data_IF_274532143840
#
_entry.id   IF_274532143840
#
_cell.length_a   1.000
_cell.length_b   1.000
_cell.length_c   1.000
_cell.angle_alpha   90.00
_cell.angle_beta   90.00
_cell.angle_gamma   90.00
#
_symmetry.space_group_name_H-M   'P 1'
#
loop_
_entity.id
_entity.type
_entity.pdbx_description
1 polymer ?
#
# COMPACT_ATOMS: atom_id res chain seq x y z
N UNK A 1 22.00 11.01 14.41
CA UNK A 1 20.74 10.29 13.67
C UNK A 1 19.81 10.47 13.83
N UNK A 2 19.39 10.76 13.50
CA UNK A 2 17.65 10.87 13.67
C UNK A 2 17.28 11.59 15.10
N UNK A 3 16.95 12.59 14.59
CA UNK A 3 16.64 13.44 16.26
C UNK A 3 15.59 12.85 17.23
N UNK A 4 14.63 12.61 16.18
CA UNK A 4 13.57 11.26 17.58
C UNK A 4 13.82 10.20 18.06
N UNK A 5 14.37 9.08 16.90
CA UNK A 5 15.10 8.22 17.46
C UNK A 5 15.95 8.07 18.19
N UNK A 6 16.94 8.97 18.46
CA UNK A 6 18.15 9.46 19.33
C UNK A 6 17.55 9.91 20.82
N UNK A 7 15.96 10.59 20.75
CA UNK A 7 15.76 10.94 22.02
C UNK A 7 14.56 10.16 22.59
N UNK A 8 14.22 9.31 21.93
CA UNK A 8 13.40 7.90 22.53
C UNK A 8 14.23 6.95 22.25
N UNK A 9 13.46 6.27 23.63
CA UNK A 9 13.89 4.68 24.38
C UNK A 9 13.03 3.41 22.97
N UNK A 10 13.79 2.91 22.54
CA UNK A 10 13.16 1.67 21.87
C UNK A 10 11.99 0.88 22.48
N UNK A 11 10.84 0.54 21.95
CA UNK A 11 9.91 0.39 22.44
C UNK A 11 9.39 -1.14 22.11
N UNK A 12 9.40 -1.97 22.86
CA UNK A 12 9.43 -3.69 21.97
C UNK A 12 8.20 -4.21 21.92
N UNK A 13 7.37 -3.75 22.09
CA UNK A 13 5.84 -4.13 21.91
C UNK A 13 5.25 -3.00 21.01
N UNK A 14 5.98 -1.98 20.68
CA UNK A 14 4.95 -0.83 20.50
C UNK A 14 4.89 -1.19 18.92
N UNK A 15 5.41 -2.11 17.68
CA UNK A 15 5.41 -2.15 16.61
C UNK A 15 4.52 -2.82 16.30
N UNK A 16 4.22 -4.39 17.28
CA UNK A 16 2.65 -5.22 17.13
C UNK A 16 1.45 -4.76 17.52
N UNK A 17 2.12 -3.36 18.43
CA UNK A 17 0.34 -2.73 18.49
C UNK A 17 -0.05 -2.00 17.18
N UNK A 18 1.54 -0.82 16.15
CA UNK A 18 1.10 -0.24 15.09
C UNK A 18 0.34 -1.92 14.25
N UNK A 19 0.46 -2.79 14.05
CA UNK A 19 -0.13 -4.00 12.71
C UNK A 19 -1.29 -4.47 13.27
N UNK A 20 -1.88 -4.15 14.58
CA UNK A 20 -2.97 -4.68 15.10
C UNK A 20 -4.08 -3.41 14.52
N UNK A 21 -3.51 -2.02 15.07
CA UNK A 21 -4.34 -0.68 14.41
C UNK A 21 -4.19 -1.39 12.49
N UNK A 22 -3.24 -1.74 12.16
CA UNK A 22 -3.11 -1.62 10.48
C UNK A 22 -4.95 -3.11 10.49
N UNK A 23 -4.53 -3.95 11.08
CA UNK A 23 -5.51 -4.86 10.66
C UNK A 23 -7.14 -4.62 11.07
N UNK A 24 -7.02 -3.42 12.06
CA UNK A 24 -8.32 -3.08 12.56
C UNK A 24 -9.06 -1.78 11.38
N UNK A 25 -8.23 -1.24 11.15
CA UNK A 25 -8.41 -0.27 9.99
C UNK A 25 -9.28 -0.43 8.96
N UNK A 26 -7.81 -1.99 8.21
CA UNK A 26 -8.21 -2.49 6.87
C UNK A 26 -9.38 -3.20 7.25
N UNK A 27 -10.25 -3.80 8.68
CA UNK A 27 -11.01 -4.60 8.65
C UNK A 27 -12.60 -3.58 7.87
N UNK A 28 -12.36 -2.24 9.14
CA UNK A 28 -13.32 -1.19 8.47
C UNK A 28 -12.93 -0.81 7.39
N UNK A 29 -12.34 -0.95 6.70
CA UNK A 29 -12.31 -0.25 4.98
C UNK A 29 -13.33 -1.40 4.42
N UNK A 30 -12.81 -2.57 4.32
CA UNK A 30 -13.34 -3.84 4.15
C UNK A 30 -14.56 -3.91 4.17
N UNK A 31 -15.55 -3.55 5.39
CA UNK A 31 -16.60 -3.29 5.61
C UNK A 31 -17.37 -2.20 4.98
N UNK A 32 -16.47 -0.99 4.94
CA UNK A 32 -17.16 0.17 3.90
C UNK A 32 -17.09 -0.03 2.86
N UNK A 33 -16.16 -0.83 2.32
CA UNK A 33 -16.32 -0.81 0.78
C UNK A 33 -17.23 -2.08 0.57
N UNK A 34 -17.57 -3.10 1.19
CA UNK A 34 -18.47 -4.23 0.91
C UNK A 34 -20.01 -3.47 1.09
N UNK A 35 -20.15 -2.80 2.34
CA UNK A 35 -21.61 -2.13 2.25
C UNK A 35 -21.69 -1.10 0.96
N UNK A 36 -20.81 -0.40 0.07
CA UNK A 36 -20.98 0.60 -0.53
C UNK A 36 -21.99 0.25 -1.98
N UNK A 37 -22.75 0.92 -2.63
CA UNK A 37 -23.34 0.41 -3.84
C UNK A 37 -22.23 0.40 -4.69
N UNK A 38 -21.34 1.41 -5.35
CA UNK A 38 -20.18 1.64 -5.74
C UNK A 38 -18.62 0.41 -5.60
N UNK A 39 -18.94 -0.36 -5.07
CA UNK A 39 -17.48 -0.89 -4.24
C UNK A 39 -16.56 -1.27 -5.40
N UNK A 40 -17.09 -1.30 -6.81
CA UNK A 40 -15.91 -2.26 -7.57
C UNK A 40 -15.26 -1.16 -7.90
N UNK A 41 -15.49 0.27 -8.29
CA UNK A 41 -14.99 1.58 -8.51
C UNK A 41 -13.92 1.93 -7.47
N UNK A 42 -14.93 1.92 -6.34
CA UNK A 42 -13.69 2.04 -5.10
C UNK A 42 -12.72 1.39 -4.87
N UNK A 43 -13.15 -0.38 -5.09
CA UNK A 43 -11.87 -1.01 -5.02
C UNK A 43 -10.86 -0.94 -6.52
N UNK A 44 -11.47 -0.69 -7.81
CA UNK A 44 -10.06 -0.16 -8.24
C UNK A 44 -9.40 1.06 -8.45
N UNK A 45 -10.02 1.88 -7.34
CA UNK A 45 -9.39 2.88 -7.27
C UNK A 45 -8.10 2.60 -5.91
N UNK A 46 -8.65 1.74 -5.08
CA UNK A 46 -7.94 1.29 -3.89
C UNK A 46 -6.22 0.52 -5.17
N UNK A 47 -6.26 -0.19 -5.44
CA UNK A 47 -6.12 -1.15 -6.43
C UNK A 47 -4.89 0.00 -6.77
N UNK A 48 -5.37 0.79 -7.09
CA UNK A 48 -4.47 1.30 -8.49
C UNK A 48 -3.51 2.69 -7.91
N UNK A 49 -4.02 3.26 -6.84
CA UNK A 49 -3.44 4.48 -6.13
C UNK A 49 -2.37 3.34 -5.15
N UNK A 50 -3.06 2.27 -4.19
CA UNK A 50 -1.72 1.41 -3.63
C UNK A 50 -0.91 0.55 -4.66
N UNK A 51 -1.04 0.20 -5.76
CA UNK A 51 -0.31 -0.52 -6.48
C UNK A 51 0.95 0.56 -7.40
N UNK A 52 0.70 1.77 -7.18
CA UNK A 52 1.45 3.30 -7.70
C UNK A 52 2.88 3.32 -6.63
N UNK A 53 2.10 3.22 -5.34
CA UNK A 53 2.75 3.22 -3.91
C UNK A 53 3.46 2.40 -3.83
N UNK A 54 3.55 1.27 -4.15
CA UNK A 54 4.26 0.00 -3.63
C UNK A 54 5.02 0.06 -4.72
N UNK A 55 4.75 0.13 -5.78
CA UNK A 55 5.75 0.29 -6.99
C UNK A 55 6.59 1.05 -7.17
N UNK A 56 6.86 2.72 -6.50
CA UNK A 56 7.41 3.97 -6.33
C UNK A 56 8.48 3.20 -5.20
N UNK A 57 7.75 2.44 -4.29
CA UNK A 57 9.04 1.90 -2.85
C UNK A 57 9.65 0.66 -3.91
N UNK A 58 9.39 -0.05 -4.82
CA UNK A 58 10.15 -0.92 -5.15
C UNK A 58 11.18 -0.41 -5.83
N UNK A 59 10.96 0.54 -6.50
CA UNK A 59 12.28 1.21 -7.15
C UNK A 59 12.96 2.07 -6.18
N UNK A 60 12.37 2.65 -4.95
CA UNK A 60 13.28 3.42 -4.19
C UNK A 60 14.23 2.31 -3.80
N UNK A 61 13.70 1.15 -3.03
CA UNK A 61 14.41 -0.01 -2.57
C UNK A 61 15.94 -0.48 -3.63
N UNK A 62 15.53 -0.35 -4.85
CA UNK A 62 16.83 -0.81 -5.67
C UNK A 62 17.64 0.43 -6.21
N UNK A 63 17.55 1.75 -6.06
CA UNK A 63 17.79 2.45 -6.38
C UNK A 63 18.59 3.52 -4.88
N UNK A 64 18.34 2.72 -3.46
CA UNK A 64 19.14 3.61 -2.11
C UNK A 64 18.83 2.46 -1.29
N UNK A 65 19.94 2.25 -0.72
CA UNK A 65 19.92 1.39 0.81
C UNK A 65 20.45 2.05 1.67
N UNK A 66 19.88 2.14 2.90
CA UNK A 66 19.70 2.89 3.99
C UNK A 66 19.98 1.65 5.06
N UNK A 67 20.96 2.26 5.83
CA UNK A 67 20.87 1.18 6.89
C UNK A 67 20.10 1.19 8.19
N UNK A 68 19.53 -0.52 8.60
CA UNK A 68 18.91 -0.32 9.10
C UNK A 68 18.64 0.48 10.62
N UNK A 69 16.93 1.15 10.83
CA UNK A 69 16.86 1.67 12.16
C UNK A 69 17.26 1.44 13.31
N UNK A 70 17.04 -0.05 13.50
CA UNK A 70 17.25 -0.79 14.48
C UNK A 70 18.56 -1.67 14.96
N UNK A 71 19.16 -1.70 16.00
CA UNK A 71 20.87 -2.27 16.19
C UNK A 71 20.20 -3.80 16.38
N UNK A 72 19.13 -4.03 17.13
CA UNK A 72 19.41 -5.43 17.22
C UNK A 72 17.56 -6.08 16.12
N UNK A 73 18.69 -6.79 15.31
CA UNK A 73 17.68 -7.09 14.24
C UNK A 73 18.48 -8.70 13.87
N UNK A 74 17.58 -9.35 14.31
CA UNK A 74 17.38 -11.37 14.41
C UNK A 74 16.99 -11.53 12.39
N UNK A 75 17.66 -10.78 11.63
CA UNK A 75 17.64 -11.05 10.19
C UNK A 75 18.67 -12.03 9.71
N UNK A 76 18.12 -12.62 9.37
CA UNK A 76 18.40 -13.96 8.92
C UNK A 76 19.18 -14.04 7.55
N UNK A 77 20.39 -14.71 7.57
CA UNK A 77 20.99 -13.89 7.00
C UNK A 77 20.84 -14.40 4.85
N UNK A 78 21.02 -14.09 4.17
CA UNK A 78 19.80 -14.25 2.78
C UNK A 78 21.25 -15.65 2.39
N UNK A 79 20.22 -16.69 2.72
CA UNK A 79 21.14 -17.97 2.17
C UNK A 79 20.65 -18.37 0.65
N UNK A 80 21.55 -18.82 0.44
CA UNK A 80 21.75 -19.03 -1.87
C UNK A 80 20.55 -19.59 -1.67
N UNK A 81 19.40 -19.34 -2.32
CA UNK A 81 17.98 -20.05 -2.08
C UNK A 81 17.99 -20.44 -3.68
N UNK A 82 17.37 -21.53 -4.09
CA UNK A 82 17.25 -21.74 -4.70
C UNK A 82 15.79 -21.11 -5.64
N UNK A 83 15.54 -20.95 -7.41
CA UNK A 83 14.58 -20.24 -7.66
C UNK A 83 13.32 -20.46 -6.95
N UNK A 84 12.73 -21.89 -7.09
CA UNK A 84 11.54 -22.15 -6.44
C UNK A 84 11.26 -21.72 -4.84
N UNK A 85 12.50 -21.60 -4.24
CA UNK A 85 12.21 -21.84 -2.94
C UNK A 85 12.60 -19.85 -2.45
N UNK A 86 13.11 -19.23 -3.27
CA UNK A 86 12.87 -17.90 -3.47
C UNK A 86 10.92 -17.39 -3.81
N UNK A 87 10.69 -18.06 -5.08
CA UNK A 87 8.73 -17.87 -5.47
C UNK A 87 7.97 -18.30 -3.91
N UNK A 88 8.39 -19.53 -3.98
CA UNK A 88 7.95 -19.90 -2.53
C UNK A 88 7.93 -18.69 -1.39
N UNK A 89 9.33 -18.17 -1.16
CA UNK A 89 8.59 -16.99 -0.04
C UNK A 89 7.99 -15.96 -0.71
N UNK A 90 8.59 -15.14 -1.89
CA UNK A 90 7.58 -14.54 -2.52
C UNK A 90 6.13 -14.68 -2.28
N UNK A 91 5.66 -15.64 -2.51
CA UNK A 91 4.23 -16.05 -2.29
C UNK A 91 4.14 -15.76 -0.35
N UNK A 92 5.03 -16.15 0.18
CA UNK A 92 3.99 -16.13 1.61
C UNK A 92 4.36 -15.35 2.14
N UNK A 93 5.87 -14.14 1.38
CA UNK A 93 5.29 -12.11 1.84
C UNK A 93 3.95 -11.69 1.32
N UNK A 94 3.53 -12.06 0.02
CA UNK A 94 2.54 -11.92 -0.37
C UNK A 94 1.25 -11.87 0.67
N UNK A 95 1.16 -13.20 0.96
CA UNK A 95 -0.31 -13.82 1.86
C UNK A 95 0.41 -12.99 3.18
N UNK A 96 1.09 -13.15 3.40
CA UNK A 96 1.49 -12.28 4.52
C UNK A 96 1.38 -10.52 4.47
N UNK A 97 1.33 -10.39 3.54
CA UNK A 97 0.71 -8.40 3.34
C UNK A 97 2.00 -7.87 4.15
N UNK A 98 3.15 -8.63 4.25
CA UNK A 98 4.36 -7.86 4.92
C UNK A 98 4.71 -7.47 6.56
N UNK A 99 3.35 -7.87 7.26
CA UNK A 99 3.27 -7.70 8.31
C UNK A 99 4.16 -9.19 8.99
N UNK A 100 4.53 -8.67 10.27
CA UNK A 100 5.73 -9.73 11.36
C UNK A 100 4.78 -10.72 11.92
N UNK A 101 3.45 -10.13 12.31
CA UNK A 101 2.49 -10.63 13.11
C UNK A 101 2.24 -12.40 11.93
N UNK A 102 1.84 -11.88 10.98
CA UNK A 102 1.97 -13.28 10.19
C UNK A 102 3.20 -14.13 9.83
N UNK A 103 4.52 -13.70 10.82
CA UNK A 103 5.46 -14.79 10.57
C UNK A 103 6.69 -13.63 9.29
N UNK A 104 6.01 -12.15 8.86
CA UNK A 104 7.37 -12.60 7.40
C UNK A 104 8.50 -11.20 8.67
N UNK A 105 9.18 -12.12 7.83
CA UNK A 105 10.76 -11.17 8.28
C UNK A 105 11.29 -10.86 7.57
N UNK A 106 11.48 -9.64 6.90
CA UNK A 106 11.92 -9.03 5.92
C UNK A 106 13.36 -8.10 6.41
N UNK A 107 14.43 -8.41 6.04
CA UNK A 107 15.65 -7.54 6.72
C UNK A 107 15.72 -7.05 4.97
N UNK A 108 15.36 -5.60 4.55
CA UNK A 108 15.58 -4.75 3.54
C UNK A 108 15.66 -3.18 4.07
N UNK A 109 15.82 -2.85 2.94
CA UNK A 109 16.03 -1.06 3.40
C UNK A 109 14.48 -0.44 3.77
N UNK A 110 14.50 0.39 4.81
CA UNK A 110 13.50 0.94 5.38
C UNK A 110 12.98 2.27 4.19
N UNK A 111 13.22 2.56 3.80
CA UNK A 111 12.83 3.78 3.02
C UNK A 111 12.35 3.89 2.36
N UNK A 112 11.04 4.60 2.67
CA UNK A 112 9.58 5.10 2.56
C UNK A 112 8.82 3.66 3.59
N UNK A 113 7.92 3.88 4.73
CA UNK A 113 7.49 3.53 5.46
C UNK A 113 5.94 2.60 4.72
N UNK A 114 5.74 1.06 4.51
CA UNK A 114 5.07 0.65 4.19
C UNK A 114 3.34 0.52 4.72
N UNK A 115 3.97 0.35 6.46
CA UNK A 115 2.84 0.16 7.39
C UNK A 115 2.00 1.99 6.98
N UNK A 116 2.93 2.79 7.26
CA UNK A 116 2.47 4.30 7.20
C UNK A 116 1.47 4.38 6.10
N UNK A 117 2.14 3.87 5.19
CA UNK A 117 1.19 4.31 3.84
C UNK A 117 -0.34 3.22 3.91
N UNK A 118 -0.18 2.13 4.45
CA UNK A 118 -1.38 1.41 4.37
C UNK A 118 -2.39 2.24 5.61
N UNK A 119 -2.16 2.70 6.52
CA UNK A 119 -2.94 3.38 7.56
C UNK A 119 -3.41 4.72 7.05
N UNK A 120 -2.32 5.67 6.65
CA UNK A 120 -2.56 7.18 5.99
C UNK A 120 -3.90 6.85 5.14
N UNK A 121 -3.60 5.62 3.94
CA UNK A 121 -4.53 5.25 2.78
C UNK A 121 -5.99 4.77 3.37
N UNK A 122 -6.02 3.92 4.26
CA UNK A 122 -7.13 3.38 4.80
C UNK A 122 -7.89 4.85 5.27
N UNK A 123 -7.27 6.01 6.04
CA UNK A 123 -8.18 7.09 6.66
C UNK A 123 -8.89 7.67 6.07
N UNK A 124 -7.87 7.65 4.53
CA UNK A 124 -7.90 8.68 3.38
C UNK A 124 -9.36 8.24 2.53
N UNK A 125 -9.43 6.56 2.68
CA UNK A 125 -10.79 5.94 1.94
C UNK A 125 -12.22 5.85 2.32
N UNK A 126 -11.84 5.95 4.08
CA UNK A 126 -12.78 5.69 5.08
C UNK A 126 -13.63 6.96 5.34
N UNK A 127 -12.40 8.02 5.31
CA UNK A 127 -13.19 9.41 4.98
C UNK A 127 -13.63 9.86 3.74
N UNK A 128 -13.46 9.24 2.83
CA UNK A 128 -13.59 9.85 1.17
C UNK A 128 -15.20 9.27 0.97
N UNK A 129 -15.28 7.75 1.17
CA UNK A 129 -16.05 6.97 1.15
C UNK A 129 -17.30 6.84 1.80
N UNK A 130 -17.53 7.70 2.98
CA UNK A 130 -18.04 7.33 3.84
C UNK A 130 -18.99 8.64 4.16
N UNK A 131 -20.03 8.50 4.56
CA UNK A 131 -20.87 10.70 5.03
C UNK A 131 -20.08 11.06 5.86
N UNK A 132 -20.69 12.35 5.35
CA UNK A 132 -19.54 13.14 5.96
C UNK A 132 -20.28 13.38 7.63
N UNK A 133 -21.58 12.80 7.71
CA UNK A 133 -22.17 12.92 9.26
C UNK A 133 -21.46 11.68 10.15
N UNK A 134 -21.06 10.99 9.59
CA UNK A 134 -19.93 10.04 10.64
C UNK A 134 -18.46 10.19 10.77
N UNK A 135 -18.71 11.44 11.73
CA UNK A 135 -17.59 12.18 12.30
C UNK A 135 -17.02 11.21 13.25
N UNK A 136 -17.29 10.44 13.96
CA UNK A 136 -17.09 9.69 14.88
C UNK A 136 -15.88 8.66 13.99
N UNK A 137 -16.18 7.98 13.04
CA UNK A 137 -15.45 6.87 12.25
C UNK A 137 -14.00 7.95 11.70
N UNK A 138 -14.32 8.90 11.19
CA UNK A 138 -13.58 9.51 11.33
C UNK A 138 -12.35 10.07 11.92
N UNK A 139 -12.94 10.39 12.82
CA UNK A 139 -11.42 10.77 13.57
C UNK A 139 -10.74 9.63 14.84
N UNK A 140 -12.11 8.55 14.46
CA UNK A 140 -11.35 7.07 15.26
C UNK A 140 -10.14 6.60 14.17
N UNK A 141 -10.31 6.78 13.09
CA UNK A 141 -9.93 6.30 11.71
C UNK A 141 -8.35 6.92 11.80
N UNK A 142 -8.58 8.51 11.29
CA UNK A 142 -7.32 9.58 11.48
C UNK A 142 -6.23 9.22 12.72
N UNK A 143 -6.96 9.06 14.22
CA UNK A 143 -6.80 8.92 15.78
C UNK A 143 -5.68 7.66 15.25
N UNK A 144 -6.35 6.36 14.83
CA UNK A 144 -5.84 5.20 14.76
C UNK A 144 -4.58 5.76 13.64
N UNK A 145 -4.33 6.13 12.86
CA UNK A 145 -3.46 6.30 11.66
C UNK A 145 -2.51 7.10 11.95
N UNK A 146 -2.32 8.38 12.95
CA UNK A 146 -1.46 9.25 13.89
C UNK A 146 -0.84 7.97 15.01
N UNK A 147 -1.61 7.41 15.81
CA UNK A 147 -1.49 6.70 16.86
C UNK A 147 -0.59 5.93 16.12
N UNK A 148 -0.69 4.96 15.19
CA UNK A 148 -0.03 3.82 14.60
C UNK A 148 1.42 4.71 13.88
N UNK A 149 1.17 5.46 12.87
CA UNK A 149 2.71 6.25 13.10
C UNK A 149 3.32 6.61 14.24
N UNK A 150 3.24 7.08 15.20
CA UNK A 150 3.91 7.06 16.13
C UNK A 150 4.83 6.07 16.90
N UNK A 151 3.93 4.78 16.88
CA UNK A 151 4.52 3.03 17.38
C UNK A 151 5.32 2.87 16.45
N UNK A 152 5.29 3.02 15.05
CA UNK A 152 6.48 2.74 14.13
C UNK A 152 7.72 3.17 14.97
N UNK A 153 7.57 4.80 15.19
CA UNK A 153 9.26 5.63 15.47
C UNK A 153 9.01 4.59 16.91
N UNK A 154 8.48 4.86 17.79
CA UNK A 154 8.95 3.90 19.32
C UNK A 154 9.45 2.74 19.10
N UNK A 155 9.03 1.78 17.86
CA UNK A 155 9.35 0.66 18.02
C UNK A 155 11.06 0.41 17.37
N UNK A 156 11.40 1.83 16.69
CA UNK A 156 12.64 2.02 16.02
C UNK A 156 12.76 0.97 14.55
N UNK A 157 11.74 0.72 14.47
CA UNK A 157 11.69 -0.03 12.93
C UNK A 157 11.88 1.30 11.25
N UNK A 158 11.44 2.36 11.44
CA UNK A 158 11.68 3.09 10.74
C UNK A 158 12.22 4.61 11.13
N UNK A 159 12.98 5.00 10.32
CA UNK A 159 13.41 6.35 10.29
C UNK A 159 11.79 7.26 10.61
N UNK A 160 12.58 8.84 11.33
CA UNK A 160 10.93 9.80 10.94
C UNK A 160 10.89 10.29 9.47
N UNK A 161 12.00 10.26 9.04
CA UNK A 161 11.94 10.95 7.58
C UNK A 161 11.30 9.38 6.48
N UNK A 162 11.37 8.61 6.93
CA UNK A 162 10.48 7.34 6.24
C UNK A 162 9.12 7.48 5.93
N UNK A 163 8.64 8.44 7.55
CA UNK A 163 6.86 8.09 7.91
C UNK A 163 6.81 9.53 7.61
N UNK A 164 7.52 10.57 7.47
CA UNK A 164 7.19 11.70 6.99
C UNK A 164 6.80 11.43 5.51
N UNK A 165 8.16 10.74 4.73
CA UNK A 165 7.16 10.95 3.16
C UNK A 165 6.63 9.59 2.85
N UNK A 166 6.27 8.58 3.39
CA UNK A 166 5.66 8.08 3.60
C UNK A 166 4.35 8.92 3.44
N UNK A 167 3.63 9.46 4.67
CA UNK A 167 2.35 10.19 4.67
C UNK A 167 2.23 10.80 3.78
N UNK A 168 3.33 12.02 3.27
CA UNK A 168 3.45 12.99 1.94
C UNK A 168 3.02 12.31 0.79
N UNK A 169 3.77 11.47 0.43
CA UNK A 169 3.85 10.51 -0.68
C UNK A 169 1.98 9.92 -1.11
N UNK A 170 1.00 8.85 -0.05
CA UNK A 170 0.08 8.53 0.22
C UNK A 170 -0.65 9.32 0.47
N UNK A 171 -1.18 10.72 1.11
CA UNK A 171 -2.30 11.85 1.03
C UNK A 171 -1.97 12.81 -0.22
N UNK A 172 -0.78 12.68 -1.05
CA UNK A 172 -0.66 13.87 -2.16
C UNK A 172 -1.10 13.15 -3.59
N UNK A 173 -0.65 11.68 -3.31
CA UNK A 173 -1.41 10.83 -4.52
C UNK A 173 -2.99 11.01 -4.28
N UNK A 174 -3.45 10.52 -3.15
CA UNK A 174 -4.84 10.13 -2.49
C UNK A 174 -5.99 11.33 -3.39
N UNK A 175 -5.43 12.49 -2.52
CA UNK A 175 -5.66 14.23 -3.11
C UNK A 175 -5.60 13.83 -4.91
N UNK A 176 -4.08 14.08 -5.50
CA UNK A 176 -4.23 14.30 -6.64
C UNK A 176 -5.48 13.25 -7.34
N UNK A 177 -5.17 12.13 -7.18
CA UNK A 177 -5.98 10.96 -7.73
C UNK A 177 -7.51 11.17 -8.18
N UNK A 178 -8.05 11.85 -6.75
CA UNK A 178 -9.31 12.19 -6.75
C UNK A 178 -9.65 13.41 -7.16
N UNK A 179 -9.04 14.67 -6.90
CA UNK A 179 -9.17 15.65 -7.62
C UNK A 179 -8.99 15.41 -8.97
N UNK A 180 -8.26 15.18 -9.87
CA UNK A 180 -8.56 14.23 -11.38
C UNK A 180 -9.59 13.52 -11.60
N UNK A 181 -9.98 12.63 -10.47
CA UNK A 181 -11.34 11.86 -10.71
C UNK A 181 -12.68 12.36 -10.86
N UNK A 182 -13.00 13.54 -9.93
CA UNK A 182 -13.82 13.91 -9.59
C UNK A 182 -14.17 15.61 -10.73
N UNK A 183 -12.85 16.11 -10.87
CA UNK A 183 -12.80 17.26 -12.12
C UNK A 183 -13.11 17.18 -13.98
N UNK A 184 -13.89 16.68 -13.72
CA UNK A 184 -13.53 16.41 -15.44
C UNK A 184 -13.31 17.40 -16.46
N UNK A 185 -12.70 18.80 -16.15
CA UNK A 185 -12.69 19.99 -17.33
C UNK A 185 -11.14 19.21 -17.54
N UNK A 186 -10.56 18.58 -16.41
CA UNK A 186 -8.74 18.84 -16.62
C UNK A 186 -8.44 17.12 -17.87
N UNK A 187 -9.54 16.26 -17.41
CA UNK A 187 -9.55 15.12 -18.49
C UNK A 187 -10.06 15.71 -19.88
N UNK A 188 -10.89 16.09 -20.07
CA UNK A 188 -11.21 16.81 -21.61
C UNK A 188 -10.03 17.41 -22.29
N UNK A 189 -9.29 18.65 -21.70
CA UNK A 189 -8.94 19.68 -22.68
C UNK A 189 -7.25 18.92 -23.16
N UNK A 190 -6.98 18.21 -21.74
CA UNK A 190 -5.98 17.41 -22.19
C UNK A 190 -5.75 15.66 -22.55
N UNK A 191 -6.37 15.27 -22.86
CA UNK A 191 -6.52 14.07 -22.90
C UNK A 191 -5.35 12.96 -23.03
N UNK A 192 -5.29 13.29 -24.08
CA UNK A 192 -3.54 13.18 -25.11
C UNK A 192 -2.81 12.50 -24.06
N UNK A 193 -2.16 13.73 -23.36
CA UNK A 193 -0.86 14.32 -22.20
C UNK A 193 -1.82 13.30 -21.16
N UNK A 194 -2.96 13.19 -20.45
CA UNK A 194 -3.19 12.52 -19.29
C UNK A 194 -2.82 11.27 -19.49
N UNK A 195 -3.43 10.72 -20.98
CA UNK A 195 -3.57 9.02 -21.15
C UNK A 195 -1.67 9.10 -21.17
N UNK A 196 -0.66 9.80 -21.61
CA UNK A 196 0.97 9.33 -21.83
C UNK A 196 1.72 9.35 -20.22
N UNK A 197 1.12 10.57 -18.99
CA UNK A 197 1.45 10.56 -17.54
C UNK A 197 1.48 9.89 -17.03
N UNK A 198 -0.39 9.07 -17.38
CA UNK A 198 -0.92 8.64 -16.43
C UNK A 198 -2.08 7.31 -16.97
N UNK A 199 -1.25 6.68 -17.74
CA UNK A 199 -1.95 5.58 -18.11
C UNK A 199 -2.82 4.70 -17.77
N UNK A 200 -2.38 4.16 -16.55
CA UNK A 200 -3.48 3.46 -15.85
C UNK A 200 -4.57 4.33 -14.65
N UNK A 201 -4.61 5.70 -15.11
CA UNK A 201 -5.05 6.19 -14.49
C UNK A 201 -6.47 6.61 -15.46
N UNK A 202 -6.23 6.97 -16.65
CA UNK A 202 -7.28 7.09 -18.05
C UNK A 202 -7.99 5.92 -18.32
N UNK A 203 -7.56 4.71 -18.05
CA UNK A 203 -8.14 3.50 -18.38
C UNK A 203 -8.56 2.99 -17.31
N UNK A 204 -8.26 3.07 -15.99
CA UNK A 204 -9.45 2.43 -15.00
C UNK A 204 -10.93 3.60 -14.46
N UNK A 205 -10.62 5.09 -15.03
CA UNK A 205 -11.68 6.46 -15.06
C UNK A 205 -12.51 6.18 -16.05
N UNK A 206 -11.97 5.65 -17.56
CA UNK A 206 -12.77 6.17 -18.46
C UNK A 206 -14.27 6.04 -18.56
N UNK A 207 -14.75 5.25 -18.26
CA UNK A 207 -15.87 5.37 -17.57
C UNK A 207 -17.08 5.63 -16.47
N UNK A 208 -16.14 6.03 -15.26
CA UNK A 208 -16.44 6.88 -14.29
C UNK A 208 -17.13 8.18 -14.37
N UNK A 209 -18.37 8.84 -15.07
CA UNK A 209 -18.70 9.97 -15.62
C UNK A 209 -18.19 11.16 -14.54
N UNK A 210 -18.91 10.97 -13.24
CA UNK A 210 -19.00 11.71 -11.79
C UNK A 210 -18.76 11.71 -10.64
N UNK A 211 -18.53 12.02 -10.07
CA UNK A 211 -18.01 11.55 -8.16
C UNK A 211 -19.09 11.26 -8.28
N UNK A 212 -18.20 9.98 -7.14
CA UNK A 212 -19.04 8.57 -6.66
C UNK A 212 -19.52 9.40 -5.19
N UNK A 213 -21.15 9.29 -5.67
CA UNK A 213 -22.03 9.64 -4.04
C UNK A 213 -22.03 8.46 -3.12
N UNK A 214 -22.00 8.93 -1.67
CA UNK A 214 -21.73 8.03 -0.38
C UNK A 214 -23.27 7.43 -0.32
N UNK A 215 -23.52 6.16 -1.52
CA UNK A 215 -24.71 5.57 -1.17
C UNK A 215 -24.13 3.97 -0.88
N UNK A 216 -25.24 3.77 0.40
CA UNK A 216 -24.90 2.07 1.06
C UNK A 216 -26.28 1.33 0.46
N UNK A 217 -26.09 0.16 0.14
CA UNK A 217 -26.80 -0.77 -0.15
C UNK A 217 -26.52 -1.90 0.74
N UNK A 218 -27.50 -2.26 1.84
CA UNK A 218 -27.29 -3.67 2.53
C UNK A 218 -27.00 -4.62 1.47
N UNK A 219 -25.71 -5.86 1.16
CA UNK A 219 -26.14 -6.30 0.55
C UNK A 219 -27.10 -7.97 0.64
N UNK A 220 -28.09 -7.55 -0.76
CA UNK A 220 -28.99 -8.05 -0.37
C UNK A 220 -28.39 -9.83 -0.60
N UNK A 221 -27.87 -10.63 0.14
CA UNK A 221 -26.96 -11.40 0.31
C UNK A 221 -26.79 -12.86 -0.91
N UNK A 222 -27.98 -13.11 -1.52
CA UNK A 222 -28.19 -14.41 -2.32
C UNK A 222 -28.85 -14.08 -3.42
N UNK A 223 -28.98 -13.01 -3.90
CA UNK A 223 -29.17 -13.01 -5.74
C UNK A 223 -28.29 -12.43 -6.08
N UNK A 224 -27.51 -11.23 -5.91
CA UNK A 224 -26.80 -10.37 -6.31
C UNK A 224 -25.58 -11.17 -6.54
N UNK A 225 -25.51 -11.86 -6.00
CA UNK A 225 -23.81 -12.43 -5.82
C UNK A 225 -23.41 -13.23 -7.31
N UNK A 226 -24.18 -13.78 -8.14
CA UNK A 226 -23.85 -14.51 -9.08
C UNK A 226 -23.34 -13.86 -10.35
N UNK A 227 -24.08 -12.36 -10.42
CA UNK A 227 -23.91 -11.21 -11.50
C UNK A 227 -22.66 -10.49 -10.68
N UNK A 228 -22.26 -10.41 -9.32
CA UNK A 228 -21.25 -9.71 -9.08
C UNK A 228 -19.96 -10.23 -9.08
N UNK A 229 -20.04 -11.91 -8.79
CA UNK A 229 -18.63 -12.80 -9.55
C UNK A 229 -18.47 -12.76 -10.65
N UNK A 230 -19.78 -13.13 -12.02
CA UNK A 230 -19.00 -12.84 -13.16
C UNK A 230 -18.49 -11.22 -13.76
N UNK A 231 -19.03 -10.01 -12.76
CA UNK A 231 -18.55 -8.85 -13.30
C UNK A 231 -16.98 -8.92 -12.38
N UNK A 232 -16.88 -9.72 -11.20
CA UNK A 232 -15.53 -9.70 -10.34
C UNK A 232 -14.96 -10.87 -11.00
N UNK A 233 -15.12 -11.64 -11.94
CA UNK A 233 -14.21 -12.26 -12.59
C UNK A 233 -13.68 -11.23 -13.74
N UNK A 234 -14.62 -10.81 -14.61
CA UNK A 234 -14.17 -9.85 -15.72
C UNK A 234 -13.18 -9.43 -15.17
N UNK A 235 -13.20 -8.54 -13.88
CA UNK A 235 -12.65 -7.18 -12.94
C UNK A 235 -11.13 -7.60 -12.62
N UNK A 236 -11.13 -9.09 -12.20
CA UNK A 236 -10.66 -9.92 -11.96
C UNK A 236 -9.63 -10.35 -12.91
N UNK A 237 -10.09 -10.44 -14.18
CA UNK A 237 -9.21 -10.76 -15.39
C UNK A 237 -8.52 -9.62 -15.92
N UNK A 238 -8.63 -8.52 -15.29
CA UNK A 238 -7.94 -7.15 -15.73
C UNK A 238 -6.67 -7.04 -14.45
N UNK A 239 -7.49 -7.36 -13.26
CA UNK A 239 -6.46 -7.06 -11.90
C UNK A 239 -5.93 -8.30 -12.27
N UNK A 240 -5.49 -9.38 -12.43
CA UNK A 240 -4.99 -10.98 -12.51
C UNK A 240 -3.88 -10.57 -13.44
N UNK A 241 -3.77 -9.92 -14.33
CA UNK A 241 -2.84 -9.12 -15.31
C UNK A 241 -2.08 -8.37 -14.41
N UNK A 242 -2.61 -7.79 -13.69
CA UNK A 242 -1.56 -6.27 -12.55
C UNK A 242 -1.64 -7.34 -11.40
N UNK A 243 -2.05 -8.27 -10.89
CA UNK A 243 -1.86 -9.18 -9.65
C UNK A 243 -0.63 -10.42 -10.19
N UNK A 244 -0.76 -10.48 -11.33
CA UNK A 244 0.35 -11.44 -12.14
C UNK A 244 1.43 -10.48 -12.75
N UNK A 245 1.47 -9.25 -12.82
CA UNK A 245 2.48 -7.94 -13.20
C UNK A 245 3.01 -7.65 -11.98
N UNK A 246 2.17 -7.63 -11.01
CA UNK A 246 2.54 -7.16 -9.21
C UNK A 246 3.48 -8.56 -8.49
N UNK A 247 3.11 -9.36 -8.72
CA UNK A 247 3.57 -11.11 -8.51
C UNK A 247 5.42 -10.86 -9.96
N UNK A 248 4.70 -10.62 -10.98
CA UNK A 248 5.84 -10.77 -12.17
C UNK A 248 7.03 -9.36 -11.29
N UNK A 249 6.59 -8.45 -11.22
CA UNK A 249 7.53 -7.15 -10.85
C UNK A 249 7.90 -7.86 -9.26
N UNK A 250 7.36 -7.99 -8.49
CA UNK A 250 7.94 -8.95 -6.55
C UNK A 250 8.89 -9.88 -7.05
N UNK A 251 8.29 -10.95 -8.11
CA UNK A 251 9.31 -12.14 -8.80
C UNK A 251 10.72 -11.96 -9.31
N UNK A 252 10.61 -10.79 -10.47
CA UNK A 252 11.66 -10.07 -11.05
C UNK A 252 12.48 -9.32 -10.41
N UNK A 253 12.06 -8.29 -9.15
CA UNK A 253 13.07 -8.00 -8.60
C UNK A 253 13.25 -8.40 -7.30
N UNK A 254 12.63 -9.63 -6.96
CA UNK A 254 13.45 -11.03 -6.36
C UNK A 254 14.55 -11.61 -7.31
N UNK A 255 14.09 -11.36 -8.32
CA UNK A 255 15.50 -11.91 -9.11
C UNK A 255 16.55 -10.72 -9.31
N UNK A 256 16.58 -9.38 -9.29
CA UNK A 256 17.63 -8.60 -9.75
C UNK A 256 18.46 -7.89 -8.35
N UNK A 257 18.13 -8.65 -7.00
CA UNK A 257 18.34 -8.61 -6.21
C UNK A 257 19.74 -9.58 -6.18
N UNK A 258 19.91 -10.46 -7.27
CA UNK A 258 20.67 -11.51 -7.54
C UNK A 258 21.73 -11.03 -8.29
N UNK A 259 21.75 -9.79 -8.82
CA UNK A 259 22.96 -9.68 -9.63
C UNK A 259 23.66 -8.40 -9.66
N UNK A 260 23.47 -7.66 -8.91
CA UNK A 260 24.08 -6.27 -7.89
C UNK A 260 25.56 -6.84 -7.18
N UNK A 261 25.46 -8.30 -5.84
CA UNK A 261 26.46 -8.58 -5.80
C UNK A 261 27.77 -9.26 -6.68
N UNK A 262 27.77 -8.93 -8.21
CA UNK A 262 28.66 -9.15 -8.90
C UNK A 262 29.67 -8.17 -9.08
N UNK A 263 29.32 -6.67 -8.63
CA UNK A 263 29.85 -5.48 -8.64
C UNK A 263 30.80 -4.94 -7.75
N UNK A 264 30.35 -4.97 -6.74
CA UNK A 264 30.42 -4.82 -5.39
C UNK A 264 32.04 -5.36 -4.95
N UNK A 265 32.13 -6.57 -5.62
CA UNK A 265 33.42 -7.54 -5.19
C UNK A 265 34.54 -7.69 -6.82
N UNK A 266 34.10 -6.28 -7.47
CA UNK A 266 35.82 -5.95 -8.06
C UNK A 266 36.37 -4.60 -7.47
N UNK A 267 35.45 -3.98 -6.15
CA UNK A 267 35.95 -2.76 -6.26
C UNK A 267 37.24 -2.79 -4.98
N UNK A 268 37.21 -4.21 -4.17
CA UNK A 268 38.07 -4.56 -2.95
C UNK A 268 38.92 -5.36 -3.75
N UNK A 269 40.44 -4.69 -4.11
CA UNK A 269 41.33 -4.90 -4.58
C UNK A 269 42.23 -3.93 -4.11
#
# INVERSE_FOLDING_TARGET
>A
PDLILDNIQQIPWAFAVTEKLILIEMATLIIVILAHRHRMIILRRLFTITASLYFLRSITMVLTSLPVATKITDCEPKKLINFEARFKKAIMIFLGQGLSSFGVKTCGDYLYSGHTCTLVLAAHFISEYTPRSYHLLHYLSWISALTGMFFILAGHQHYSIDIIIAWVLSSRLFIYYHTMANNRTFLQRDTNRMRFWFPLFSYFEENVKTAIPNEYCLPSFIYESRAMINNWMESIRYSVYWVILFLFIVITYSFSSSKKMSFSSIIER
#
